data_IF_359405938073
#
_entry.id   IF_359405938073
#
_cell.length_a   1.000
_cell.length_b   1.000
_cell.length_c   1.000
_cell.angle_alpha   90.00
_cell.angle_beta   90.00
_cell.angle_gamma   90.00
#
_symmetry.space_group_name_H-M   'P 1'
#
loop_
_entity.id
_entity.type
_entity.pdbx_description
1 polymer ?
#
# COMPACT_ATOMS: atom_id res chain seq x y z
N UNK A 1 2.55 3.94 31.88
CA UNK A 1 1.62 3.09 31.14
C UNK A 1 1.73 3.45 29.81
N UNK A 2 2.62 2.57 29.03
CA UNK A 2 2.40 3.08 27.44
C UNK A 2 1.12 2.35 26.95
N UNK A 3 0.49 3.64 26.02
CA UNK A 3 -0.58 3.22 25.75
C UNK A 3 -0.38 2.54 24.02
N UNK A 4 -1.14 1.27 24.27
CA UNK A 4 -1.08 0.29 22.79
C UNK A 4 -1.90 0.81 21.69
N UNK A 5 -1.94 0.71 20.53
CA UNK A 5 -2.38 1.20 19.46
C UNK A 5 -2.43 0.21 18.67
N UNK A 6 -3.96 -0.49 18.41
CA UNK A 6 -4.81 -1.80 17.74
C UNK A 6 -4.83 -1.20 16.14
N UNK A 7 -4.05 -1.02 14.83
CA UNK A 7 -4.58 -0.86 13.94
C UNK A 7 -4.18 -2.23 12.87
N UNK A 8 -4.82 -2.47 11.94
CA UNK A 8 -4.89 -3.14 10.81
C UNK A 8 -3.41 -2.61 9.97
N UNK A 9 -2.66 -2.82 9.06
CA UNK A 9 -1.39 -2.19 8.38
C UNK A 9 -0.76 -3.46 7.68
N UNK A 10 -0.59 -2.36 6.43
CA UNK A 10 0.34 -3.04 5.41
C UNK A 10 1.86 -2.60 5.71
N UNK A 11 2.77 -3.45 5.32
CA UNK A 11 4.16 -3.55 5.61
C UNK A 11 4.25 -2.99 4.22
N UNK A 12 4.65 -1.85 3.61
CA UNK A 12 5.33 -1.09 2.44
C UNK A 12 6.36 -1.72 2.36
N UNK A 13 7.65 -1.05 3.39
CA UNK A 13 9.05 -1.48 3.40
C UNK A 13 9.43 -1.91 4.50
N UNK A 14 10.75 -2.76 4.64
CA UNK A 14 11.59 -2.95 5.50
C UNK A 14 12.90 -2.74 5.23
N UNK A 15 13.91 -2.44 6.67
CA UNK A 15 15.27 -2.31 6.32
C UNK A 15 15.61 -2.96 7.22
N UNK A 16 16.81 -3.36 7.30
CA UNK A 16 17.70 -4.14 8.96
C UNK A 16 18.25 -3.27 9.31
N UNK A 17 18.28 -3.45 10.72
CA UNK A 17 18.36 -2.45 11.72
C UNK A 17 19.41 -3.05 12.95
N UNK A 18 20.40 -3.00 12.66
CA UNK A 18 21.60 -3.92 13.45
C UNK A 18 21.25 -5.41 13.31
N UNK A 19 21.12 -6.56 14.24
CA UNK A 19 21.51 -8.19 13.55
C UNK A 19 20.76 -8.50 13.52
N UNK A 20 19.20 -8.23 14.82
CA UNK A 20 17.92 -9.06 15.14
C UNK A 20 16.39 -8.38 14.85
N UNK A 21 16.81 -6.84 14.50
CA UNK A 21 15.95 -5.73 14.12
C UNK A 21 15.80 -5.66 12.67
N UNK A 22 14.30 -5.56 12.65
CA UNK A 22 14.47 -4.10 10.95
C UNK A 22 13.28 -2.66 11.36
N UNK A 23 13.55 -1.74 10.86
CA UNK A 23 12.92 -0.67 10.61
C UNK A 23 11.87 -1.04 9.69
N UNK A 24 10.38 -1.00 9.60
CA UNK A 24 9.28 -1.18 8.97
C UNK A 24 8.65 0.44 8.77
N UNK A 25 8.32 0.73 7.71
CA UNK A 25 7.53 1.64 6.56
C UNK A 25 5.62 0.98 7.00
N UNK A 26 5.26 1.18 7.55
CA UNK A 26 3.52 0.63 7.80
C UNK A 26 2.67 1.32 7.02
N UNK A 27 1.69 1.52 5.98
CA UNK A 27 0.66 2.32 6.49
C UNK A 27 -0.43 1.61 6.54
N UNK A 28 -0.97 2.22 7.40
CA UNK A 28 -2.08 1.90 8.07
C UNK A 28 -3.23 2.42 8.55
N UNK A 29 -4.62 1.57 8.57
CA UNK A 29 -5.66 1.61 8.66
C UNK A 29 -6.35 3.64 9.40
N UNK A 30 -5.89 2.94 10.68
CA UNK A 30 -6.25 4.32 11.89
C UNK A 30 -5.28 4.86 11.99
N UNK A 31 -3.47 4.84 11.53
CA UNK A 31 -2.87 6.06 11.99
C UNK A 31 -2.00 6.55 10.59
N UNK A 32 -2.19 6.53 9.48
CA UNK A 32 -1.77 6.68 8.13
C UNK A 32 -0.17 5.72 8.36
N UNK A 33 0.39 6.76 7.65
CA UNK A 33 1.90 5.88 7.35
C UNK A 33 2.66 6.21 8.45
N UNK A 34 3.29 5.20 9.27
CA UNK A 34 4.05 4.94 10.48
C UNK A 34 5.29 4.31 10.07
N UNK A 35 6.28 5.05 11.14
CA UNK A 35 7.61 4.51 10.73
C UNK A 35 7.80 3.69 12.63
N UNK A 36 8.27 2.07 12.63
CA UNK A 36 8.36 1.39 13.49
C UNK A 36 9.25 0.83 13.21
N UNK A 37 10.10 0.08 14.87
CA UNK A 37 11.09 -0.25 15.01
C UNK A 37 10.53 -2.05 15.55
N UNK A 38 10.70 -3.29 14.51
CA UNK A 38 10.23 -4.37 15.02
C UNK A 38 11.50 -5.07 15.59
N UNK A 39 11.65 -4.91 16.80
CA UNK A 39 12.96 -5.83 17.95
C UNK A 39 12.87 -7.04 17.96
N UNK A 40 13.96 -7.81 17.51
CA UNK A 40 14.33 -9.22 17.41
C UNK A 40 13.77 -10.26 16.30
N UNK A 41 13.04 -9.09 15.50
CA UNK A 41 12.19 -10.21 14.20
C UNK A 41 13.10 -11.06 13.27
N UNK A 42 14.29 -10.88 13.10
CA UNK A 42 14.60 -11.59 12.42
C UNK A 42 15.76 -12.89 12.89
N UNK A 43 15.36 -12.83 14.23
CA UNK A 43 15.52 -13.87 15.27
C UNK A 43 14.87 -15.38 14.45
N UNK A 44 15.30 -16.76 13.88
CA UNK A 44 14.57 -17.72 14.02
C UNK A 44 13.35 -18.05 14.59
N UNK A 45 13.21 -17.69 15.88
CA UNK A 45 11.92 -18.06 16.94
C UNK A 45 11.06 -17.06 17.23
N UNK A 46 11.51 -16.04 16.45
CA UNK A 46 10.38 -14.70 16.28
C UNK A 46 9.29 -15.08 15.78
N UNK A 47 7.97 -15.17 16.40
CA UNK A 47 6.72 -15.09 16.02
C UNK A 47 6.30 -14.06 14.70
N UNK A 48 6.72 -12.78 14.83
CA UNK A 48 6.69 -11.62 14.27
C UNK A 48 7.18 -11.71 12.88
N UNK A 49 8.32 -12.68 12.59
CA UNK A 49 8.88 -12.29 11.38
C UNK A 49 7.78 -12.46 9.93
N UNK A 50 6.74 -13.81 10.40
CA UNK A 50 5.96 -14.11 9.04
C UNK A 50 4.96 -12.80 8.90
N UNK A 51 4.20 -12.23 10.07
CA UNK A 51 3.09 -11.14 10.03
C UNK A 51 3.80 -9.70 9.77
N UNK A 52 5.05 -9.58 9.71
CA UNK A 52 6.24 -8.21 9.16
C UNK A 52 6.95 -8.79 8.08
N UNK A 53 6.68 -9.38 6.86
CA UNK A 53 7.22 -9.24 5.93
C UNK A 53 6.45 -8.21 4.84
N UNK A 54 7.68 -7.51 3.88
CA UNK A 54 7.14 -6.72 3.39
C UNK A 54 5.98 -7.11 2.13
N UNK A 55 4.89 -6.12 1.65
CA UNK A 55 3.82 -6.64 1.42
C UNK A 55 2.99 -7.91 2.28
N UNK A 56 2.67 -7.58 3.30
CA UNK A 56 2.24 -8.39 4.37
C UNK A 56 0.94 -7.74 4.61
N UNK A 57 0.03 -7.76 4.75
CA UNK A 57 -1.34 -7.36 5.52
C UNK A 57 -1.53 -8.36 6.65
N UNK A 58 -1.40 -6.83 7.91
CA UNK A 58 -1.13 -7.78 9.11
C UNK A 58 -1.91 -7.23 10.67
N UNK A 59 -2.49 -7.63 11.27
CA UNK A 59 -2.84 -7.03 12.43
C UNK A 59 -1.69 -6.55 13.55
N UNK A 60 -1.38 -5.25 13.99
CA UNK A 60 -0.30 -5.16 14.26
C UNK A 60 -0.63 -4.16 15.83
N UNK A 61 0.12 -4.18 17.14
CA UNK A 61 -0.34 -3.61 17.98
C UNK A 61 1.27 -2.67 18.13
N UNK A 62 1.29 -1.19 17.90
CA UNK A 62 2.13 -0.08 18.39
C UNK A 62 1.75 0.33 19.38
N UNK A 63 3.51 0.97 20.18
CA UNK A 63 3.45 1.92 20.85
C UNK A 63 4.32 2.69 20.49
N UNK A 64 3.95 4.10 20.79
CA UNK A 64 4.45 5.63 20.41
C UNK A 64 5.61 5.55 21.33
N UNK A 65 6.89 5.60 20.58
CA UNK A 65 8.54 5.67 21.20
C UNK A 65 8.12 7.29 20.90
N UNK A 66 9.67 7.81 21.45
CA UNK A 66 10.17 9.00 21.27
C UNK A 66 9.88 9.69 19.84
N UNK A 67 10.69 9.11 19.11
CA UNK A 67 10.86 9.29 17.67
C UNK A 67 10.34 8.80 16.56
N UNK A 68 9.74 7.46 16.56
CA UNK A 68 9.26 6.18 16.04
C UNK A 68 8.63 5.27 17.25
N UNK A 69 7.90 5.00 16.24
CA UNK A 69 6.87 3.71 16.64
C UNK A 69 7.61 2.43 17.31
N UNK A 70 7.06 1.36 17.79
CA UNK A 70 7.76 0.12 17.92
C UNK A 70 6.50 -1.10 18.14
N UNK A 71 6.45 -2.18 17.21
CA UNK A 71 5.96 -3.21 16.97
C UNK A 71 5.81 -3.99 18.48
N UNK A 72 4.97 -4.39 19.27
CA UNK A 72 4.76 -5.14 20.75
C UNK A 72 4.51 -6.24 20.00
N UNK A 73 3.26 -6.83 19.12
CA UNK A 73 2.29 -7.40 18.37
C UNK A 73 1.92 -7.76 17.06
N UNK A 74 2.24 -8.58 16.30
CA UNK A 74 1.73 -8.54 14.95
C UNK A 74 1.01 -10.32 14.45
N UNK A 75 0.18 -10.42 14.01
CA UNK A 75 -0.39 -11.73 13.47
C UNK A 75 -0.84 -11.13 11.98
N UNK A 76 -0.81 -12.00 10.76
CA UNK A 76 -1.39 -11.77 9.74
C UNK A 76 -2.62 -12.00 9.54
N UNK A 77 -3.04 -10.93 9.04
CA UNK A 77 -4.42 -11.08 8.50
C UNK A 77 -4.75 -12.08 7.13
N UNK A 78 -3.91 -11.59 6.42
CA UNK A 78 -3.81 -12.60 4.86
C UNK A 78 -2.74 -12.22 4.11
N UNK A 79 -2.12 -13.43 3.34
CA UNK A 79 -1.14 -14.10 2.78
C UNK A 79 -1.00 -13.03 1.62
N UNK A 80 -1.91 -13.59 0.58
CA UNK A 80 -2.24 -13.18 -1.15
C UNK A 80 -1.07 -14.44 -1.36
N UNK A 81 -1.26 -15.09 -1.61
CA UNK A 81 -0.59 -16.82 -1.85
C UNK A 81 0.16 -16.25 -3.68
N UNK A 82 -0.94 -16.08 -4.03
CA UNK A 82 -0.52 -15.63 -5.50
C UNK A 82 -0.29 -14.60 -6.35
N UNK A 83 -0.28 -14.05 -5.23
CA UNK A 83 0.41 -12.54 -6.21
C UNK A 83 1.54 -12.64 -5.35
N UNK A 84 1.79 -12.83 -4.02
CA UNK A 84 3.24 -13.00 -3.92
C UNK A 84 4.07 -14.32 -5.01
N UNK A 85 3.31 -14.93 -5.61
CA UNK A 85 4.32 -15.89 -6.88
C UNK A 85 4.40 -15.31 -7.71
N UNK A 86 3.79 -14.15 -8.21
CA UNK A 86 3.81 -13.51 -9.26
C UNK A 86 4.55 -11.82 -8.84
N UNK A 87 5.87 -12.13 -9.92
CA UNK A 87 7.15 -11.22 -10.10
C UNK A 87 6.72 -9.72 -10.08
N UNK A 88 5.53 -10.08 -11.26
CA UNK A 88 4.84 -8.69 -12.20
C UNK A 88 4.13 -7.60 -10.66
N UNK A 89 2.84 -8.58 -10.15
CA UNK A 89 2.30 -8.30 -9.10
C UNK A 89 3.13 -7.44 -7.81
N UNK A 90 4.23 -8.06 -7.22
CA UNK A 90 5.24 -7.89 -6.25
C UNK A 90 6.10 -6.32 -6.88
N UNK A 91 6.24 -6.53 -8.25
CA UNK A 91 6.88 -5.24 -8.27
C UNK A 91 5.64 -4.03 -8.61
N UNK A 92 4.50 -4.08 -8.77
CA UNK A 92 3.12 -3.39 -8.97
C UNK A 92 2.88 -2.56 -7.18
N UNK A 93 3.05 -3.75 -6.52
CA UNK A 93 2.66 -3.45 -4.80
C UNK A 93 3.92 -2.77 -4.75
N UNK A 94 4.79 -3.07 -4.77
CA UNK A 94 6.30 -2.57 -4.43
C UNK A 94 6.23 -0.80 -4.78
N UNK A 95 6.06 -0.62 -6.28
CA UNK A 95 5.62 0.99 -6.98
C UNK A 95 4.78 1.69 -6.15
N UNK A 96 3.92 0.92 -5.80
CA UNK A 96 2.36 1.89 -5.46
C UNK A 96 2.57 2.28 -3.79
N UNK A 97 3.55 1.35 -3.32
CA UNK A 97 4.08 1.09 -1.88
C UNK A 97 4.78 2.70 -1.90
N UNK A 98 6.05 2.83 -2.54
CA UNK A 98 6.80 4.10 -3.10
C UNK A 98 5.92 5.06 -3.34
N UNK A 99 4.79 5.03 -4.03
CA UNK A 99 4.11 6.16 -4.04
C UNK A 99 2.96 6.80 -2.99
N UNK A 100 3.09 5.86 -1.94
CA UNK A 100 2.31 6.27 -0.74
C UNK A 100 2.98 6.97 -0.08
N UNK A 101 4.66 6.01 0.43
CA UNK A 101 5.76 6.68 0.79
C UNK A 101 6.20 8.11 0.62
N UNK A 102 5.82 8.57 -0.64
CA UNK A 102 6.06 9.77 -1.03
C UNK A 102 5.06 11.14 -0.97
N UNK A 103 3.63 10.15 -1.20
CA UNK A 103 2.63 10.97 -1.65
C UNK A 103 1.59 11.41 0.51
N UNK A 104 1.58 10.57 1.04
CA UNK A 104 1.31 10.24 2.20
C UNK A 104 2.11 10.94 3.02
N UNK A 105 1.83 11.64 3.71
CA UNK A 105 2.93 12.49 4.82
C UNK A 105 2.66 12.53 6.11
N UNK A 106 3.15 11.59 6.95
CA UNK A 106 2.71 11.56 8.49
C UNK A 106 1.86 10.91 8.59
N UNK A 107 1.87 10.40 9.99
CA UNK A 107 0.17 10.04 10.56
C UNK A 107 -1.10 10.48 10.40
N UNK A 108 -1.85 10.74 8.82
CA UNK A 108 -2.51 11.23 8.85
C UNK A 108 -3.54 9.85 8.15
N UNK A 109 -4.47 9.19 8.60
CA UNK A 109 -4.84 8.59 8.28
C UNK A 109 -6.00 8.48 7.20
N UNK A 110 -5.95 7.70 6.10
CA UNK A 110 -6.75 8.15 4.98
C UNK A 110 -7.46 6.30 4.65
N UNK A 111 -8.88 6.31 5.17
CA UNK A 111 -9.20 4.58 5.15
C UNK A 111 -9.57 4.28 3.76
N UNK A 112 -9.86 5.21 2.61
CA UNK A 112 -10.08 5.35 1.39
C UNK A 112 -8.47 4.39 0.41
N UNK A 113 -7.92 4.84 0.37
CA UNK A 113 -6.42 4.60 0.36
C UNK A 113 -6.46 3.12 0.61
N UNK A 114 -6.21 2.95 2.06
CA UNK A 114 -5.70 1.70 2.83
C UNK A 114 -7.07 0.63 2.16
N UNK A 115 -8.25 0.91 1.99
CA UNK A 115 -9.32 -0.15 1.41
C UNK A 115 -8.62 -0.35 -0.10
N UNK A 116 -8.50 0.77 -0.47
CA UNK A 116 -8.09 0.66 -2.25
C UNK A 116 -6.77 -0.33 -2.50
N UNK A 117 -5.85 0.29 -1.22
CA UNK A 117 -4.65 -0.71 -1.47
C UNK A 117 -4.78 -2.24 -1.26
N UNK A 118 -5.88 -2.55 -0.24
CA UNK A 118 -6.64 -3.78 0.17
C UNK A 118 -7.21 -4.80 -0.94
N UNK A 119 -7.90 -3.80 -1.63
CA UNK A 119 -8.20 -4.13 -2.55
C UNK A 119 -7.98 -4.71 -3.95
N UNK A 120 -6.54 -4.08 -4.41
CA UNK A 120 -6.15 -4.15 -4.88
C UNK A 120 -4.96 -5.25 -4.54
N UNK A 121 -4.47 -5.95 -3.19
CA UNK A 121 -3.88 -6.87 -3.51
C UNK A 121 -4.95 -8.13 -3.48
N UNK A 122 -6.19 -8.08 -2.78
CA UNK A 122 -7.11 -8.93 -3.23
C UNK A 122 -7.59 -9.67 -4.64
N UNK A 123 -7.40 -8.33 -5.76
CA UNK A 123 -7.45 -8.57 -7.03
C UNK A 123 -6.54 -8.90 -7.53
N UNK A 124 -5.25 -8.89 -6.96
CA UNK A 124 -4.00 -9.85 -7.93
C UNK A 124 -3.36 -11.12 -7.38
N UNK A 125 -4.56 -11.24 -5.82
CA UNK A 125 -4.44 -12.97 -5.67
C UNK A 125 -5.44 -13.52 -6.22
N UNK A 126 -5.87 -13.27 -6.61
CA UNK A 126 -6.84 -14.37 -7.93
C UNK A 126 -5.68 -14.95 -9.05
N UNK A 127 -6.68 -15.88 -9.20
CA UNK A 127 -6.37 -16.82 -10.61
C UNK A 127 -6.11 -16.06 -11.95
N UNK A 128 -5.07 -15.96 -12.61
CA UNK A 128 -5.31 -15.47 -14.30
C UNK A 128 -5.26 -13.93 -14.32
N UNK A 129 -4.92 -13.08 -13.30
CA UNK A 129 -3.97 -11.67 -13.52
C UNK A 129 -3.38 -11.59 -14.74
N UNK A 130 -3.51 -11.51 -16.41
CA UNK A 130 -2.74 -11.17 -17.14
C UNK A 130 -2.30 -9.65 -16.87
N UNK A 131 -1.19 -9.25 -18.29
CA UNK A 131 -0.44 -8.54 -17.93
C UNK A 131 -1.36 -6.74 -18.02
N UNK A 132 -2.98 -7.04 -18.98
CA UNK A 132 -2.86 -5.94 -19.41
C UNK A 132 -3.99 -5.31 -17.90
N UNK A 133 -4.33 -6.97 -17.26
CA UNK A 133 -5.17 -6.54 -15.80
C UNK A 133 -4.15 -6.09 -14.83
N UNK A 134 -3.23 -6.13 -15.03
CA UNK A 134 -2.16 -5.56 -13.54
C UNK A 134 -1.58 -4.20 -13.84
N UNK A 135 -1.58 -3.88 -15.59
CA UNK A 135 -1.71 -2.51 -15.88
C UNK A 135 -2.80 -1.55 -15.98
N UNK A 136 -3.88 -2.29 -15.85
CA UNK A 136 -5.17 -1.60 -15.60
C UNK A 136 -5.10 -1.33 -14.45
N UNK A 137 -4.63 -2.23 -13.39
CA UNK A 137 -5.26 -2.69 -12.23
C UNK A 137 -4.07 -1.06 -11.39
N UNK A 138 -2.68 -1.12 -11.89
CA UNK A 138 -2.14 -0.02 -11.49
C UNK A 138 -2.29 0.94 -11.82
N UNK A 139 -3.08 1.09 -13.04
CA UNK A 139 -3.29 3.01 -13.33
C UNK A 139 -4.69 3.53 -12.48
N UNK A 140 -5.52 2.80 -12.41
CA UNK A 140 -6.61 2.72 -11.75
C UNK A 140 -6.47 3.24 -10.17
N UNK A 141 -5.24 1.72 -9.81
CA UNK A 141 -5.36 2.26 -8.36
C UNK A 141 -4.12 3.84 -8.06
N UNK A 142 -3.04 3.99 -9.18
CA UNK A 142 -2.36 4.94 -8.97
C UNK A 142 -4.00 6.50 -8.91
N UNK A 143 -4.47 6.15 -10.17
CA UNK A 143 -5.70 7.18 -9.99
C UNK A 143 -6.01 7.61 -8.76
N UNK A 144 -6.99 6.41 -8.08
CA UNK A 144 -7.73 6.96 -7.57
C UNK A 144 -7.02 7.43 -6.01
N UNK A 145 -5.49 7.05 -6.05
CA UNK A 145 -4.92 7.45 -4.70
C UNK A 145 -4.85 9.04 -4.56
N UNK A 146 -4.13 9.41 -6.19
CA UNK A 146 -4.08 10.56 -6.64
C UNK A 146 -5.25 11.50 -6.28
N UNK A 147 -6.21 11.41 -6.63
CA UNK A 147 -7.64 12.06 -6.71
C UNK A 147 -7.88 12.05 -4.93
N UNK A 148 -7.76 11.25 -4.58
CA UNK A 148 -8.13 11.25 -3.15
C UNK A 148 -7.25 12.01 -2.17
N UNK A 149 -6.09 11.90 -2.78
CA UNK A 149 -5.33 12.29 -1.90
C UNK A 149 -5.29 14.24 -2.68
N UNK A 150 -6.04 14.91 -3.15
CA UNK A 150 -6.80 15.36 -4.19
C UNK A 150 -5.66 16.17 -5.07
N UNK A 151 -4.52 15.65 -5.98
CA UNK A 151 -3.90 16.25 -7.00
C UNK A 151 -4.36 15.99 -8.25
N UNK A 152 -5.17 15.39 -8.72
CA UNK A 152 -6.18 15.63 -9.43
C UNK A 152 -7.92 15.71 -9.04
N UNK A 153 -7.94 16.94 -10.01
CA UNK A 153 -9.42 17.26 -9.62
C UNK A 153 -10.37 16.69 -10.22
N UNK A 154 -11.33 16.43 -10.41
CA UNK A 154 -13.10 15.92 -11.04
C UNK A 154 -12.84 16.40 -12.59
N UNK A 155 -12.75 14.83 -13.35
CA UNK A 155 -13.14 15.10 -14.98
C UNK A 155 -14.07 13.82 -15.13
N UNK A 156 -14.82 14.16 -16.16
CA UNK A 156 -16.01 13.40 -16.74
C UNK A 156 -14.80 11.70 -16.99
N UNK A 157 -13.45 12.15 -17.26
CA UNK A 157 -13.05 10.72 -17.40
C UNK A 157 -12.70 9.79 -16.11
N UNK A 158 -12.25 10.46 -15.14
CA UNK A 158 -12.00 10.12 -13.81
C UNK A 158 -13.27 9.14 -13.10
N UNK A 159 -14.48 10.09 -13.40
CA UNK A 159 -15.59 9.97 -12.37
C UNK A 159 -15.72 8.38 -12.58
N UNK A 160 -16.07 7.81 -14.12
CA UNK A 160 -16.08 6.30 -14.17
C UNK A 160 -15.06 5.66 -13.60
N UNK A 161 -14.16 5.71 -13.20
CA UNK A 161 -13.45 5.20 -12.13
C UNK A 161 -13.28 5.03 -11.64
N UNK A 162 -13.50 6.72 -10.66
CA UNK A 162 -13.18 6.91 -9.09
C UNK A 162 -14.20 5.78 -8.19
N UNK A 163 -15.56 5.37 -8.63
CA UNK A 163 -16.20 4.76 -8.06
C UNK A 163 -16.82 3.36 -8.05
N UNK A 164 -15.99 3.34 -9.06
CA UNK A 164 -15.83 1.10 -9.87
C UNK A 164 -15.28 0.22 -8.65
N UNK A 165 -15.06 -0.70 -8.64
CA UNK A 165 -14.36 -1.80 -7.95
C UNK A 165 -13.07 -2.12 -8.95
N UNK A 166 -12.46 -2.95 -8.45
CA UNK A 166 -11.06 -2.72 -9.50
C UNK A 166 -11.63 -4.35 -10.02
N UNK A 167 -12.08 -4.61 -11.17
CA UNK A 167 -12.13 -5.78 -12.09
C UNK A 167 -11.54 -5.75 -13.38
N UNK A 168 -11.86 -6.73 -14.04
CA UNK A 168 -11.46 -6.74 -15.23
C UNK A 168 -12.30 -6.02 -16.29
N UNK A 169 -13.62 -5.49 -16.30
CA UNK A 169 -14.79 -5.04 -16.77
C UNK A 169 -14.09 -3.27 -16.92
N UNK A 170 -13.64 -2.83 -17.42
CA UNK A 170 -12.83 -1.62 -16.99
C UNK A 170 -11.20 -1.79 -17.45
N UNK A 171 -10.91 -3.11 -17.93
CA UNK A 171 -9.67 -3.14 -18.43
C UNK A 171 -8.97 -2.28 -19.90
N UNK A 172 -10.00 -2.80 -20.76
CA UNK A 172 -9.86 -2.11 -22.15
C UNK A 172 -9.83 -0.54 -21.90
N UNK A 173 -11.02 -0.25 -21.44
CA UNK A 173 -11.47 0.99 -21.36
C UNK A 173 -10.64 2.19 -20.86
N UNK A 174 -9.97 2.03 -19.58
CA UNK A 174 -8.07 2.05 -19.00
C UNK A 174 -6.89 2.45 -19.97
N UNK A 175 -7.18 1.04 -20.38
CA UNK A 175 -5.97 0.99 -21.13
C UNK A 175 -5.97 1.78 -22.53
N UNK A 176 -7.48 2.43 -23.43
CA UNK A 176 -7.22 2.88 -24.02
C UNK A 176 -7.20 4.65 -23.62
N UNK A 177 -7.87 4.80 -22.74
CA UNK A 177 -7.47 6.02 -22.10
C UNK A 177 -5.86 6.30 -21.39
N UNK A 178 -5.29 5.36 -21.54
CA UNK A 178 -4.18 5.00 -20.71
C UNK A 178 -2.93 6.26 -20.80
N UNK A 179 -2.84 6.93 -22.48
CA UNK A 179 -2.00 8.20 -22.00
C UNK A 179 -2.56 9.35 -21.78
N UNK A 180 -3.95 9.49 -21.60
CA UNK A 180 -4.85 10.65 -21.35
C UNK A 180 -4.61 10.44 -19.95
N UNK A 181 -4.39 9.77 -19.11
CA UNK A 181 -4.56 9.07 -17.14
C UNK A 181 -3.44 9.76 -17.12
N UNK A 182 -2.20 8.89 -17.93
CA UNK A 182 -0.87 9.20 -17.48
C UNK A 182 -0.17 10.52 -17.35
N UNK A 183 -0.95 11.11 -18.61
CA UNK A 183 -0.39 13.07 -18.62
C UNK A 183 -0.98 12.96 -17.92
N UNK A 184 -1.92 13.48 -17.19
CA UNK A 184 -2.45 13.89 -16.12
C UNK A 184 -2.24 13.54 -15.01
N UNK A 185 -1.64 12.45 -14.47
CA UNK A 185 -0.85 12.22 -13.30
C UNK A 185 0.44 12.77 -13.46
N UNK A 186 1.50 12.68 -14.50
CA UNK A 186 2.51 13.54 -14.46
C UNK A 186 2.33 14.89 -14.32
N UNK A 187 1.26 15.54 -14.81
CA UNK A 187 1.32 17.17 -14.85
C UNK A 187 1.12 17.43 -13.47
N UNK A 188 0.10 16.75 -12.42
CA UNK A 188 -0.25 17.12 -10.96
C UNK A 188 1.04 16.79 -9.92
N UNK A 189 1.69 15.18 -10.54
CA UNK A 189 3.22 15.66 -9.78
C UNK A 189 4.00 16.62 -9.90
N UNK A 190 4.30 16.88 -10.96
CA UNK A 190 5.31 18.27 -11.55
C UNK A 190 4.35 19.36 -10.82
N UNK A 191 2.88 19.53 -11.13
CA UNK A 191 2.66 21.22 -10.10
C UNK A 191 2.77 21.10 -8.35
N UNK A 192 2.63 19.95 -8.26
CA UNK A 192 2.41 19.91 -6.39
C UNK A 192 4.27 19.51 -5.85
N UNK A 193 5.44 20.19 -6.96
CA UNK A 193 6.95 20.22 -6.93
C UNK A 193 7.14 18.61 -5.57
N UNK A 194 6.09 17.55 -6.08
CA UNK A 194 6.75 16.76 -5.44
C UNK A 194 7.82 15.59 -6.14
#
# INVERSE_FOLDING_TARGET
MHKIYHTHGIIVSSRNSGEANRMLTIYTRELGLVRASAQGVRLLKSKLRFALQDLSYAKVDLVRGRDIWRVTSASTLESFPLARRDRASIMLLARVGKLIERLCDGEEPNEQIFDDCISAFYYLDTENVDPSGREALELHLVLRIMHTLGYIGESEILERYLGSQFDSSHTESLLAERQSIVLHINQALRESHL
#
